data_IF_245724130024
#
_entry.id   IF_245724130024
#
_cell.length_a   1.000
_cell.length_b   1.000
_cell.length_c   1.000
_cell.angle_alpha   90.00
_cell.angle_beta   90.00
_cell.angle_gamma   90.00
#
_symmetry.space_group_name_H-M   'P 1'
#
loop_
_entity.id
_entity.type
_entity.pdbx_description
1 polymer ?
#
# COMPACT_ATOMS: atom_id res chain seq x y z
N UNK A 1 -5.66 -30.22 -88.39
CA UNK A 1 -5.50 -29.16 -87.90
C UNK A 1 -6.18 -29.00 -86.72
N UNK A 2 -5.27 -28.15 -86.28
CA UNK A 2 -5.09 -27.16 -84.80
C UNK A 2 -5.90 -26.47 -84.42
N UNK A 3 -5.95 -26.10 -83.25
CA UNK A 3 -6.80 -26.47 -81.75
C UNK A 3 -7.21 -25.63 -80.97
N UNK A 4 -7.82 -25.33 -79.71
CA UNK A 4 -7.37 -24.72 -78.64
C UNK A 4 -8.74 -24.52 -77.73
N UNK A 5 -8.49 -25.61 -76.45
CA UNK A 5 -9.01 -25.53 -75.53
C UNK A 5 -8.54 -24.33 -74.40
N UNK A 6 -9.22 -23.27 -74.01
CA UNK A 6 -9.31 -22.31 -73.18
C UNK A 6 -8.79 -23.17 -71.42
N UNK A 7 -7.87 -22.45 -70.84
CA UNK A 7 -7.78 -22.96 -69.57
C UNK A 7 -7.34 -21.43 -68.60
N UNK A 8 -8.15 -21.11 -67.79
CA UNK A 8 -8.10 -19.92 -67.26
C UNK A 8 -7.49 -20.68 -65.78
N UNK A 9 -6.04 -19.66 -65.54
CA UNK A 9 -5.70 -20.47 -64.16
C UNK A 9 -5.63 -19.05 -63.07
N UNK A 10 -6.30 -18.82 -62.09
CA UNK A 10 -5.94 -17.81 -61.31
C UNK A 10 -5.15 -18.16 -60.18
N UNK A 11 -4.03 -17.18 -60.65
CA UNK A 11 -3.09 -17.44 -59.02
C UNK A 11 -3.27 -16.65 -58.31
N UNK A 12 -4.06 -17.47 -57.19
CA UNK A 12 -4.01 -16.73 -55.94
C UNK A 12 -3.06 -17.04 -55.13
N UNK A 13 -1.97 -15.94 -54.33
CA UNK A 13 -0.96 -16.50 -53.44
C UNK A 13 -1.53 -16.30 -52.30
N UNK A 14 -1.85 -17.06 -51.43
CA UNK A 14 -1.64 -17.28 -50.17
C UNK A 14 -0.45 -16.41 -49.37
N UNK A 15 -0.83 -15.33 -48.85
CA UNK A 15 0.05 -14.84 -47.94
C UNK A 15 0.19 -15.13 -46.60
N UNK A 16 1.16 -16.40 -46.04
CA UNK A 16 1.94 -16.34 -44.99
C UNK A 16 1.64 -14.95 -44.03
N UNK A 17 0.36 -14.42 -43.44
CA UNK A 17 0.50 -13.86 -42.07
C UNK A 17 1.66 -14.55 -40.85
N UNK A 18 2.98 -14.41 -40.87
CA UNK A 18 2.96 -15.01 -39.37
C UNK A 18 2.71 -14.38 -38.74
N UNK A 19 1.95 -14.89 -37.72
CA UNK A 19 1.04 -14.69 -36.41
C UNK A 19 2.80 -14.63 -35.03
N UNK A 20 3.33 -13.47 -34.90
CA UNK A 20 4.06 -12.73 -34.21
C UNK A 20 3.73 -13.53 -32.95
N UNK A 21 3.60 -14.71 -32.04
CA UNK A 21 2.75 -14.88 -30.96
C UNK A 21 4.04 -14.56 -29.66
N UNK A 22 4.06 -13.44 -29.34
CA UNK A 22 5.13 -12.67 -28.18
C UNK A 22 5.38 -13.76 -27.11
N UNK A 23 6.24 -14.66 -27.52
CA UNK A 23 6.13 -15.23 -25.81
C UNK A 23 6.72 -14.87 -24.69
N UNK A 24 5.21 -14.74 -24.14
CA UNK A 24 5.87 -13.83 -22.28
C UNK A 24 6.67 -14.80 -21.77
N UNK A 25 7.43 -14.63 -21.57
CA UNK A 25 8.04 -15.28 -20.62
C UNK A 25 7.50 -15.41 -18.87
N UNK A 26 7.16 -15.77 -17.51
CA UNK A 26 6.55 -16.30 -16.73
C UNK A 26 7.20 -15.17 -15.55
N UNK A 27 7.93 -14.29 -15.93
CA UNK A 27 8.75 -13.17 -14.83
C UNK A 27 7.72 -11.69 -15.07
N UNK A 28 7.57 -10.99 -14.23
CA UNK A 28 6.97 -9.85 -13.91
C UNK A 28 7.63 -9.03 -13.60
N UNK A 29 7.89 -7.79 -14.27
CA UNK A 29 8.64 -6.74 -13.88
C UNK A 29 7.83 -5.92 -12.98
N UNK A 30 9.04 -5.20 -11.83
CA UNK A 30 8.45 -4.76 -10.35
C UNK A 30 9.03 -3.47 -10.85
N UNK A 31 8.40 -2.32 -10.47
CA UNK A 31 8.38 -1.18 -10.13
C UNK A 31 8.06 -0.62 -8.83
N UNK A 32 9.54 0.23 -8.56
CA UNK A 32 10.31 0.69 -7.32
C UNK A 32 10.22 1.95 -7.43
N UNK A 33 9.91 3.15 -6.42
CA UNK A 33 9.89 4.22 -6.18
C UNK A 33 11.34 4.42 -5.64
N UNK A 34 12.34 5.26 -6.59
CA UNK A 34 13.54 5.45 -5.98
C UNK A 34 13.51 6.74 -5.15
N UNK A 35 13.24 7.92 -5.50
CA UNK A 35 12.99 8.82 -4.83
C UNK A 35 11.33 9.60 -5.04
N UNK A 36 11.31 10.93 -4.26
CA UNK A 36 9.72 11.48 -4.27
C UNK A 36 9.11 10.26 -3.25
N UNK A 37 7.58 10.51 -3.72
CA UNK A 37 6.13 10.14 -2.88
C UNK A 37 5.36 9.62 -4.09
N UNK A 38 4.39 9.11 -3.87
CA UNK A 38 3.30 8.55 -4.54
C UNK A 38 2.09 9.67 -4.56
N UNK A 39 2.40 10.83 -3.23
CA UNK A 39 1.58 11.33 -3.44
C UNK A 39 2.65 12.78 -3.39
N UNK A 40 2.37 14.10 -4.50
CA UNK A 40 3.38 15.17 -4.71
C UNK A 40 2.01 16.29 -4.83
N UNK A 41 2.88 17.50 -4.52
CA UNK A 41 2.39 18.49 -5.30
C UNK A 41 3.02 18.86 -6.88
N UNK A 42 2.21 19.54 -7.80
CA UNK A 42 2.47 19.79 -8.74
C UNK A 42 3.49 20.78 -8.79
N UNK A 43 4.60 20.31 -10.08
CA UNK A 43 6.00 21.42 -10.30
C UNK A 43 7.01 20.35 -9.25
N UNK A 44 6.61 19.07 -8.50
CA UNK A 44 7.92 18.01 -7.73
C UNK A 44 8.04 17.25 -9.21
N UNK A 45 8.83 16.43 -8.48
CA UNK A 45 9.70 15.16 -9.23
C UNK A 45 9.70 13.99 -8.81
N UNK A 46 9.35 13.10 -9.45
CA UNK A 46 9.61 11.33 -8.99
C UNK A 46 10.52 10.83 -9.65
N UNK A 47 11.67 9.93 -9.25
CA UNK A 47 12.24 8.74 -9.79
C UNK A 47 11.92 7.30 -10.11
N UNK A 48 11.21 6.90 -10.61
CA UNK A 48 10.87 5.61 -10.79
C UNK A 48 12.18 4.18 -11.08
N UNK A 49 12.33 3.42 -10.64
CA UNK A 49 12.91 2.28 -11.41
C UNK A 49 12.06 1.21 -12.03
N UNK A 50 12.43 0.20 -12.83
CA UNK A 50 11.95 -1.06 -12.99
C UNK A 50 12.75 -1.91 -13.02
N UNK A 51 12.86 -3.08 -12.36
CA UNK A 51 13.33 -4.21 -12.08
C UNK A 51 12.78 -5.91 -12.79
N UNK A 52 13.29 -6.65 -13.37
CA UNK A 52 13.07 -7.72 -14.07
C UNK A 52 13.63 -8.57 -13.01
N UNK A 53 12.71 -9.41 -12.60
CA UNK A 53 13.78 -10.98 -11.59
C UNK A 53 14.74 -11.62 -12.38
N UNK A 54 14.94 -11.78 -13.65
CA UNK A 54 15.96 -12.50 -14.61
C UNK A 54 17.20 -11.76 -14.26
N UNK A 55 18.10 -11.49 -13.37
CA UNK A 55 19.53 -10.91 -13.08
C UNK A 55 20.50 -11.50 -14.23
N UNK A 56 20.29 -12.66 -15.18
CA UNK A 56 21.34 -13.20 -16.12
C UNK A 56 21.20 -12.46 -17.18
N UNK A 57 19.94 -11.89 -18.18
CA UNK A 57 19.71 -11.16 -19.20
C UNK A 57 19.88 -10.05 -19.11
N UNK A 58 19.99 -9.24 -20.20
CA UNK A 58 20.01 -7.73 -20.31
C UNK A 58 18.72 -7.49 -20.83
N UNK A 59 17.97 -7.21 -20.23
CA UNK A 59 16.37 -5.94 -20.37
C UNK A 59 16.56 -5.08 -20.88
N UNK A 60 16.26 -4.36 -21.66
CA UNK A 60 15.30 -3.16 -21.73
C UNK A 60 13.89 -3.23 -21.50
N UNK A 61 13.59 -1.52 -21.02
CA UNK A 61 13.05 -1.54 -20.05
C UNK A 61 11.56 -0.47 -20.90
N UNK A 62 10.21 -0.63 -20.92
CA UNK A 62 9.42 -0.13 -21.27
C UNK A 62 8.52 0.35 -20.28
N UNK A 63 8.07 1.83 -20.01
CA UNK A 63 7.15 2.17 -19.48
C UNK A 63 5.66 2.81 -19.97
N UNK A 64 4.97 2.58 -19.34
CA UNK A 64 2.94 2.90 -19.08
C UNK A 64 2.71 3.68 -18.42
N UNK A 65 2.01 4.79 -18.37
CA UNK A 65 1.09 5.18 -18.01
C UNK A 65 -0.45 4.83 -18.18
N UNK A 66 -1.46 4.41 -17.69
CA UNK A 66 -2.36 3.45 -17.73
C UNK A 66 -2.23 2.48 -19.03
N UNK A 67 -2.91 2.69 -20.00
CA UNK A 67 -2.69 2.03 -21.81
C UNK A 67 -1.79 2.31 -22.09
N UNK A 68 -1.04 3.57 -22.06
CA UNK A 68 -0.70 4.48 -22.82
C UNK A 68 1.18 4.23 -22.85
N UNK A 69 1.93 3.77 -24.20
CA UNK A 69 3.71 3.39 -23.99
C UNK A 69 3.63 4.78 -23.57
N UNK A 70 4.52 4.88 -22.80
CA UNK A 70 5.78 6.56 -22.57
C UNK A 70 6.69 6.09 -23.66
N UNK A 71 7.18 7.27 -24.24
CA UNK A 71 8.65 7.25 -24.83
C UNK A 71 9.75 7.02 -23.98
N UNK A 72 9.55 7.39 -23.13
CA UNK A 72 11.15 6.99 -22.09
C UNK A 72 11.40 5.50 -22.40
N UNK A 73 12.32 5.07 -22.20
CA UNK A 73 12.79 3.60 -22.26
C UNK A 73 14.19 4.03 -21.33
N UNK A 74 14.12 2.35 -20.36
CA UNK A 74 15.72 2.16 -19.74
C UNK A 74 14.96 2.18 -18.62
N UNK A 75 15.94 1.62 -17.63
CA UNK A 75 15.52 0.89 -16.39
C UNK A 75 15.33 2.30 -15.16
N UNK A 76 15.48 3.17 -15.42
CA UNK A 76 14.52 4.25 -14.80
C UNK A 76 14.25 5.42 -15.37
N UNK A 77 12.64 5.61 -15.04
CA UNK A 77 11.86 6.58 -15.16
C UNK A 77 11.71 8.00 -14.75
N UNK A 78 12.55 9.07 -14.92
CA UNK A 78 12.03 10.34 -14.18
C UNK A 78 10.96 11.03 -14.77
N UNK A 79 10.36 11.25 -13.72
CA UNK A 79 8.81 12.02 -14.36
C UNK A 79 8.85 13.60 -13.60
N UNK A 80 9.57 14.59 -14.47
CA UNK A 80 9.98 15.54 -14.17
C UNK A 80 8.70 17.28 -14.28
N UNK A 81 8.95 17.79 -12.83
CA UNK A 81 7.75 18.73 -13.00
C UNK A 81 6.26 18.41 -13.29
N UNK A 82 5.77 17.09 -12.54
CA UNK A 82 4.69 16.54 -12.87
C UNK A 82 3.47 17.77 -12.86
N UNK A 83 2.63 17.70 -13.59
CA UNK A 83 1.26 18.19 -13.64
C UNK A 83 -0.09 17.55 -13.09
N UNK A 84 -0.89 17.99 -12.56
CA UNK A 84 -2.42 17.00 -12.55
C UNK A 84 -2.60 16.32 -13.43
N UNK A 85 -2.68 16.51 -14.33
CA UNK A 85 -2.82 15.88 -15.59
C UNK A 85 -2.08 14.57 -15.53
N UNK A 86 -1.00 14.58 -15.40
CA UNK A 86 -0.13 13.33 -15.70
C UNK A 86 0.08 12.14 -14.24
N UNK A 87 -1.36 12.87 -13.05
CA UNK A 87 -1.61 11.54 -12.27
C UNK A 87 -2.15 10.20 -13.07
N UNK A 88 -1.44 8.93 -12.25
CA UNK A 88 -2.22 7.71 -12.62
C UNK A 88 -1.39 6.89 -12.28
N UNK A 89 -2.18 5.39 -13.07
CA UNK A 89 -1.12 4.62 -12.65
C UNK A 89 0.18 4.17 -13.70
N UNK A 90 1.43 4.10 -13.41
CA UNK A 90 2.59 3.61 -13.51
C UNK A 90 2.97 2.42 -13.94
N UNK A 91 3.59 1.48 -14.44
CA UNK A 91 3.53 0.19 -15.20
C UNK A 91 5.15 0.30 -16.18
N UNK A 92 5.73 -0.27 -15.84
CA UNK A 92 7.28 -0.97 -16.57
C UNK A 92 7.13 -2.67 -16.97
N UNK A 93 7.63 -2.80 -17.99
CA UNK A 93 7.84 -4.02 -18.75
C UNK A 93 9.22 -4.01 -19.19
N UNK A 94 9.88 -5.28 -18.88
CA UNK A 94 11.04 -6.11 -19.67
C UNK A 94 10.48 -6.52 -20.59
N UNK A 95 11.52 -6.02 -21.82
CA UNK A 95 11.81 -6.70 -23.15
C UNK A 95 13.06 -6.87 -23.86
N UNK A 96 13.24 -8.01 -24.23
CA UNK A 96 14.55 -8.49 -25.07
C UNK A 96 14.00 -8.93 -26.04
N UNK A 97 15.36 -8.91 -27.24
CA UNK A 97 15.51 -9.24 -28.83
C UNK A 97 15.82 -10.93 -28.42
N UNK A 98 14.98 -11.24 -29.04
CA UNK A 98 15.33 -12.93 -29.22
C UNK A 98 15.15 -13.45 -30.55
N UNK A 99 15.72 -14.62 -30.95
CA UNK A 99 15.59 -15.37 -32.41
C UNK A 99 14.48 -15.63 -32.99
N UNK A 100 13.22 -15.72 -32.34
CA UNK A 100 12.10 -15.92 -32.28
C UNK A 100 11.25 -14.67 -32.45
N UNK A 101 11.80 -13.40 -31.98
CA UNK A 101 11.33 -12.45 -31.92
C UNK A 101 11.64 -11.98 -30.52
N UNK A 102 10.58 -10.24 -30.24
CA UNK A 102 11.03 -9.94 -28.70
C UNK A 102 10.18 -10.66 -27.98
N UNK A 103 10.75 -10.91 -27.10
CA UNK A 103 10.33 -11.46 -25.20
C UNK A 103 10.23 -10.51 -24.56
N UNK A 104 8.75 -10.74 -24.21
CA UNK A 104 8.14 -9.79 -23.21
C UNK A 104 7.84 -9.69 -21.98
N UNK A 105 8.37 -9.41 -20.93
CA UNK A 105 7.41 -9.45 -19.26
C UNK A 105 6.37 -9.58 -19.15
N UNK A 106 5.61 -10.20 -18.11
CA UNK A 106 4.50 -9.58 -17.77
C UNK A 106 4.34 -7.94 -16.93
N UNK A 107 3.49 -7.42 -17.54
CA UNK A 107 3.75 -5.84 -17.13
C UNK A 107 4.07 -5.69 -15.51
N UNK A 108 4.14 -5.04 -14.78
CA UNK A 108 4.66 -5.00 -13.43
C UNK A 108 2.92 -4.33 -12.55
N UNK A 109 2.83 -4.69 -11.54
CA UNK A 109 2.08 -4.35 -10.70
C UNK A 109 2.27 -2.66 -10.29
N UNK A 110 0.84 -1.60 -10.72
CA UNK A 110 0.81 -0.44 -10.75
C UNK A 110 1.36 0.33 -9.77
N UNK A 111 1.94 1.52 -9.82
CA UNK A 111 2.43 2.45 -8.80
C UNK A 111 1.85 3.59 -9.17
N UNK A 112 0.64 3.79 -8.37
CA UNK A 112 -0.37 5.16 -8.56
C UNK A 112 0.54 6.53 -7.67
N UNK A 113 0.60 7.69 -9.19
CA UNK A 113 0.63 8.81 -8.79
C UNK A 113 -0.13 9.51 -8.87
N UNK A 114 -0.37 10.47 -7.54
CA UNK A 114 -1.47 11.43 -7.50
C UNK A 114 -0.42 13.12 -7.27
N UNK A 115 -1.37 13.88 -7.99
CA UNK A 115 -0.44 14.94 -8.25
C UNK A 115 -1.41 16.34 -8.08
N UNK A 116 -0.95 16.65 -6.70
CA UNK A 116 -1.92 17.55 -5.76
C UNK A 116 -1.66 18.83 -6.30
N UNK A 117 -2.79 19.95 -7.08
CA UNK A 117 -2.50 21.30 -7.07
C UNK A 117 -2.77 22.29 -6.06
N UNK A 118 -3.47 21.63 -5.17
CA UNK A 118 -3.59 22.41 -3.27
C UNK A 118 -2.26 22.84 -2.89
N UNK A 119 -2.51 22.97 -1.50
CA UNK A 119 -1.36 23.68 -0.38
C UNK A 119 -1.17 22.50 0.79
N UNK A 120 -2.01 21.20 0.68
CA UNK A 120 -1.68 20.22 1.66
C UNK A 120 -1.81 18.73 1.02
N UNK A 121 -1.38 17.61 1.57
CA UNK A 121 -1.26 16.38 1.22
C UNK A 121 -1.06 15.73 1.97
N UNK A 122 -1.85 14.69 2.51
CA UNK A 122 -1.39 13.49 3.29
C UNK A 122 -0.32 12.49 2.20
N UNK A 123 0.85 12.35 2.78
CA UNK A 123 1.50 11.15 1.83
C UNK A 123 1.61 9.88 3.14
N UNK A 124 1.06 8.64 2.10
CA UNK A 124 1.05 7.90 2.92
C UNK A 124 1.49 6.31 2.39
N UNK A 125 2.63 5.82 2.77
CA UNK A 125 3.40 4.46 2.06
C UNK A 125 2.26 3.75 0.94
N UNK A 126 3.34 3.66 -0.12
CA UNK A 126 2.90 3.06 -1.49
C UNK A 126 2.67 2.14 -1.39
N UNK A 127 2.93 0.95 -0.99
CA UNK A 127 2.51 -0.62 -0.34
C UNK A 127 1.79 -0.52 0.94
N UNK A 128 0.68 -1.37 1.01
CA UNK A 128 0.42 -1.73 1.80
C UNK A 128 1.02 -1.78 2.75
N UNK A 129 0.52 -1.65 4.21
CA UNK A 129 0.93 -1.95 5.32
C UNK A 129 0.71 -3.14 6.03
N UNK A 130 1.18 -3.94 7.35
CA UNK A 130 0.94 -4.85 7.53
C UNK A 130 0.12 -5.25 8.96
N UNK A 131 -0.52 -5.62 9.29
CA UNK A 131 -0.89 -6.07 10.78
C UNK A 131 0.73 -5.82 11.44
N UNK A 132 0.15 -5.29 12.97
CA UNK A 132 1.02 -4.60 13.94
C UNK A 132 2.84 -4.05 13.23
N UNK A 133 2.45 -3.92 12.38
CA UNK A 133 3.31 -2.61 12.05
C UNK A 133 3.07 -1.47 12.04
N UNK A 134 4.01 -0.64 12.30
CA UNK A 134 3.66 1.11 12.58
C UNK A 134 3.69 1.74 11.04
N UNK A 135 2.44 2.24 10.67
CA UNK A 135 2.10 2.74 9.83
C UNK A 135 2.27 4.54 10.34
N UNK A 136 3.25 4.86 9.22
CA UNK A 136 3.81 6.27 9.41
C UNK A 136 3.36 7.50 8.01
N UNK A 137 2.46 8.06 8.39
CA UNK A 137 2.03 8.80 7.26
C UNK A 137 2.55 10.62 7.73
N UNK A 138 2.60 11.09 6.86
CA UNK A 138 2.74 12.59 7.01
C UNK A 138 2.07 13.83 6.30
N UNK A 139 1.28 14.83 6.88
CA UNK A 139 0.71 15.70 6.44
C UNK A 139 1.72 16.86 5.82
N UNK A 140 1.77 17.41 4.79
CA UNK A 140 2.65 18.29 3.96
C UNK A 140 2.09 19.22 3.45
N UNK A 141 2.47 20.27 4.20
CA UNK A 141 2.08 21.34 2.94
C UNK A 141 3.35 22.19 1.79
N UNK A 142 2.85 23.07 1.53
CA UNK A 142 3.67 23.14 0.08
C UNK A 142 4.53 24.22 0.51
N UNK A 143 6.01 24.26 0.06
CA UNK A 143 6.91 24.95 0.90
C UNK A 143 7.48 24.27 1.93
N UNK A 144 7.19 24.88 3.19
CA UNK A 144 7.79 24.47 4.53
C UNK A 144 7.22 25.63 5.68
N UNK A 145 6.19 25.88 5.47
CA UNK A 145 5.28 27.00 6.86
C UNK A 145 5.76 26.49 8.11
N UNK A 146 6.08 27.08 9.03
CA UNK A 146 5.98 26.62 10.43
C UNK A 146 4.35 26.34 10.76
N UNK A 147 4.39 25.36 11.18
CA UNK A 147 2.77 24.68 11.38
C UNK A 147 2.45 24.55 13.05
N UNK A 148 1.36 25.30 13.23
CA UNK A 148 0.99 25.90 14.43
C UNK A 148 -0.11 24.27 14.80
N UNK A 149 -0.79 23.79 14.05
CA UNK A 149 -1.53 22.77 14.55
C UNK A 149 -1.93 21.99 13.32
N UNK A 150 -2.10 20.37 13.61
CA UNK A 150 -2.04 19.22 12.45
C UNK A 150 -2.68 18.39 12.78
N UNK A 151 -3.77 18.27 12.23
CA UNK A 151 -4.92 16.97 12.44
C UNK A 151 -5.05 15.88 11.41
N UNK A 152 -5.42 14.92 11.82
CA UNK A 152 -5.19 13.50 10.94
C UNK A 152 -7.43 13.32 11.09
N UNK A 153 -7.28 12.79 10.55
CA UNK A 153 -9.36 12.24 10.28
C UNK A 153 -9.08 10.97 9.77
N UNK A 154 -9.79 9.97 9.84
CA UNK A 154 -10.23 8.47 9.58
C UNK A 154 -11.44 8.52 9.31
N UNK A 155 -11.97 7.91 8.29
CA UNK A 155 -13.20 8.47 7.29
C UNK A 155 -14.19 9.00 8.16
N UNK A 156 -13.28 10.59 7.88
CA UNK A 156 -13.65 12.17 8.47
C UNK A 156 -14.06 12.11 9.60
N UNK A 157 -13.24 11.26 10.68
CA UNK A 157 -13.63 11.38 11.97
C UNK A 157 -11.95 11.47 12.49
N UNK A 158 -11.68 13.00 13.41
CA UNK A 158 -10.94 12.91 14.14
C UNK A 158 -10.33 11.93 14.70
N UNK A 159 -8.74 11.32 14.35
CA UNK A 159 -8.40 10.19 15.00
C UNK A 159 -7.07 10.63 16.07
N UNK A 160 -6.49 11.85 15.81
CA UNK A 160 -5.16 12.65 16.29
C UNK A 160 -5.12 13.76 15.46
N UNK A 161 -4.28 14.62 16.84
CA UNK A 161 -4.25 16.38 16.97
C UNK A 161 -3.23 16.30 17.67
N UNK A 162 -2.37 16.95 16.93
CA UNK A 162 -0.87 17.46 17.21
C UNK A 162 -0.84 18.94 17.14
N UNK A 163 -0.24 19.58 18.37
CA UNK A 163 -0.20 21.30 18.48
C UNK A 163 1.61 20.89 17.95
N UNK A 164 2.20 21.98 17.05
CA UNK A 164 3.62 22.58 16.73
C UNK A 164 3.92 22.06 15.15
N UNK A 165 5.08 21.77 15.14
CA UNK A 165 6.05 21.72 14.22
C UNK A 165 6.23 20.57 13.71
N UNK A 166 5.44 19.31 14.13
CA UNK A 166 5.18 18.02 13.44
C UNK A 166 4.70 17.69 12.78
N UNK A 167 4.63 17.66 11.41
CA UNK A 167 3.51 16.60 10.14
C UNK A 167 3.80 15.40 10.15
N UNK A 168 4.22 14.79 11.31
CA UNK A 168 4.45 13.20 10.93
C UNK A 168 3.05 12.33 12.57
N UNK A 169 2.56 11.80 12.03
CA UNK A 169 2.11 10.47 12.41
C UNK A 169 2.23 9.00 12.61
N UNK A 170 1.94 9.19 13.73
CA UNK A 170 2.51 7.32 13.51
C UNK A 170 1.61 6.42 14.67
N UNK A 171 1.05 5.86 13.29
CA UNK A 171 -0.36 4.46 14.08
C UNK A 171 0.63 3.13 14.58
N UNK A 172 0.83 2.71 15.60
CA UNK A 172 1.44 1.81 15.79
C UNK A 172 0.43 0.39 16.11
N UNK A 173 1.10 -0.55 16.15
CA UNK A 173 0.14 -1.91 16.30
C UNK A 173 -0.96 -1.98 15.36
N UNK A 174 -1.07 -2.05 14.01
CA UNK A 174 -1.99 -1.62 13.22
C UNK A 174 -2.99 -3.19 13.37
N UNK A 175 -4.24 -2.99 13.19
CA UNK A 175 -5.15 -4.14 12.92
C UNK A 175 -5.89 -3.58 11.94
N UNK A 176 -6.62 -4.37 11.11
CA UNK A 176 -7.67 -4.66 9.88
C UNK A 176 -8.53 -3.06 10.04
N UNK A 177 -8.89 -2.52 11.19
CA UNK A 177 -9.98 -1.80 11.47
C UNK A 177 -9.28 -0.56 11.43
N UNK A 178 -7.73 -0.19 11.26
CA UNK A 178 -6.84 1.20 10.89
C UNK A 178 -7.35 1.29 9.28
N UNK A 179 -7.97 0.48 8.58
CA UNK A 179 -8.06 0.37 7.05
C UNK A 179 -9.32 1.36 6.87
N UNK A 180 -8.93 2.55 5.72
CA UNK A 180 -9.87 3.42 5.48
C UNK A 180 -9.47 4.66 4.96
N UNK A 181 -10.24 5.67 4.42
CA UNK A 181 -9.75 7.11 4.19
C UNK A 181 -9.67 7.65 5.12
N UNK A 182 -8.59 8.16 4.55
CA UNK A 182 -7.35 9.09 5.75
C UNK A 182 -7.48 11.03 4.76
N UNK A 183 -7.73 11.46 5.97
CA UNK A 183 -6.86 13.09 5.31
C UNK A 183 -6.39 14.12 6.77
N UNK A 184 -5.87 14.55 5.99
CA UNK A 184 -5.28 15.81 7.15
C UNK A 184 -5.51 17.29 7.06
N UNK A 185 -5.53 17.89 7.95
CA UNK A 185 -5.71 19.28 8.10
C UNK A 185 -4.32 20.01 8.66
N UNK A 186 -3.57 21.02 7.89
CA UNK A 186 -2.74 21.59 8.70
C UNK A 186 -2.88 23.12 8.71
N UNK A 187 -2.52 23.64 9.92
CA UNK A 187 -2.76 25.19 10.26
C UNK A 187 -1.85 25.71 10.03
N UNK A 188 -1.20 26.36 9.72
CA UNK A 188 -0.24 27.41 10.01
C UNK A 188 -0.53 29.25 9.36
N UNK A 189 0.53 29.78 9.61
CA UNK A 189 0.70 31.07 9.82
C UNK A 189 1.40 31.71 8.48
N UNK A 190 1.08 32.96 7.68
CA UNK A 190 1.74 33.75 6.76
C UNK A 190 1.23 34.70 6.96
N UNK A 191 1.79 35.62 6.90
CA UNK A 191 1.22 37.67 6.74
C UNK A 191 0.23 37.63 7.69
N UNK A 192 0.41 37.51 9.00
CA UNK A 192 -0.32 37.75 10.04
C UNK A 192 -2.08 36.98 10.08
N UNK A 193 -2.09 35.84 9.21
CA UNK A 193 -3.01 35.24 8.60
C UNK A 193 -3.15 33.93 8.86
N UNK A 194 -4.09 33.53 9.63
CA UNK A 194 -4.07 31.70 9.85
C UNK A 194 -4.67 31.41 8.32
N UNK A 195 -3.93 30.35 7.96
CA UNK A 195 -4.51 29.52 6.79
C UNK A 195 -4.63 27.89 7.39
N UNK A 196 -5.54 27.48 6.78
CA UNK A 196 -5.87 26.35 7.26
C UNK A 196 -6.74 25.24 6.11
N UNK A 197 -6.28 24.23 5.42
CA UNK A 197 -6.36 23.40 4.71
C UNK A 197 -6.45 22.03 4.82
N UNK A 198 -7.40 21.24 4.11
CA UNK A 198 -7.34 19.60 4.66
C UNK A 198 -7.23 18.78 3.42
N UNK A 199 -6.19 18.40 3.19
CA UNK A 199 -5.72 17.21 2.63
C UNK A 199 -7.17 16.61 1.31
N UNK A 200 -6.38 16.19 -0.05
CA UNK A 200 -7.31 15.10 -0.30
C UNK A 200 -7.39 14.44 0.17
N UNK A 201 -8.42 13.14 0.12
CA UNK A 201 -8.50 11.87 0.86
C UNK A 201 -7.70 10.78 0.25
N UNK A 202 -6.74 10.44 0.95
CA UNK A 202 -5.82 8.68 1.08
C UNK A 202 -6.08 7.15 1.61
N UNK A 203 -6.43 6.40 0.63
CA UNK A 203 -7.43 5.34 1.03
C UNK A 203 -5.80 4.26 1.52
N UNK A 204 -5.36 4.05 2.95
CA UNK A 204 -5.02 3.43 3.51
C UNK A 204 -4.88 1.94 3.59
N UNK A 205 -4.23 0.95 3.19
CA UNK A 205 -4.36 -0.60 2.84
C UNK A 205 -3.57 -1.41 4.07
N UNK A 206 -4.45 -2.08 4.63
CA UNK A 206 -3.71 -3.04 5.71
C UNK A 206 -3.72 -4.24 5.69
N UNK A 207 -3.17 -5.50 5.51
CA UNK A 207 -2.65 -7.03 4.99
C UNK A 207 -2.56 -7.27 6.33
N UNK A 208 -3.22 -8.44 6.04
CA UNK A 208 -2.49 -9.59 7.59
C UNK A 208 -1.16 -9.99 6.91
N UNK A 209 -0.27 -10.36 7.50
CA UNK A 209 0.49 -11.24 7.05
C UNK A 209 0.47 -12.63 6.63
N UNK A 210 -0.47 -13.34 7.15
CA UNK A 210 -0.86 -14.54 6.62
C UNK A 210 -2.45 -14.73 6.88
N UNK A 211 -3.29 -14.75 5.48
CA UNK A 211 -4.60 -14.76 5.49
C UNK A 211 -5.11 -15.88 6.53
N UNK A 212 -6.22 -16.54 6.72
CA UNK A 212 -7.12 -17.28 7.09
C UNK A 212 -6.53 -18.51 5.93
N UNK A 213 -6.29 -19.82 6.61
CA UNK A 213 -6.09 -20.69 5.25
C UNK A 213 -7.81 -21.28 4.46
N UNK A 214 -7.87 -21.78 3.87
CA UNK A 214 -8.94 -22.33 3.19
C UNK A 214 -8.67 -23.79 2.34
N UNK A 215 -9.05 -24.94 2.73
CA UNK A 215 -8.98 -26.58 2.51
C UNK A 215 -10.19 -26.63 1.22
N UNK A 216 -9.04 -27.13 0.11
CA UNK A 216 -10.05 -27.29 -1.00
C UNK A 216 -9.65 -29.17 -1.00
N UNK A 217 -10.65 -29.85 -1.56
CA UNK A 217 -10.20 -30.73 -1.94
C UNK A 217 -10.37 -31.40 -3.70
N UNK A 218 -9.72 -31.78 -3.86
CA UNK A 218 -9.96 -32.19 -5.61
C UNK A 218 -9.68 -33.68 -5.85
N UNK A 219 -11.37 -34.00 -6.08
CA UNK A 219 -11.00 -35.70 -5.72
C UNK A 219 -11.57 -36.23 -7.32
N UNK A 220 -11.89 -35.33 -7.98
CA UNK A 220 -12.05 -35.60 -9.82
C UNK A 220 -11.73 -34.44 -10.51
N UNK A 221 -10.46 -35.23 -11.14
CA UNK A 221 -9.33 -35.16 -11.91
C UNK A 221 -8.64 -35.63 -12.51
N UNK A 222 -9.01 -36.10 -13.90
CA UNK A 222 -7.58 -37.01 -14.92
C UNK A 222 -6.32 -36.84 -14.63
N UNK A 223 -5.43 -36.15 -14.14
CA UNK A 223 -4.43 -36.17 -13.49
C UNK A 223 -4.53 -36.84 -12.21
N UNK A 224 -5.18 -37.21 -11.61
CA UNK A 224 -4.96 -37.64 -10.20
C UNK A 224 -5.58 -39.04 -9.99
N UNK A 225 -4.92 -40.11 -9.63
CA UNK A 225 -5.19 -41.35 -9.41
C UNK A 225 -6.36 -41.13 -8.77
N UNK A 226 -7.39 -42.31 -9.34
CA UNK A 226 -8.90 -42.43 -8.61
C UNK A 226 -8.71 -43.10 -7.03
N UNK A 227 -7.64 -43.64 -6.72
CA UNK A 227 -7.71 -44.17 -5.27
C UNK A 227 -6.93 -42.72 -4.16
N UNK A 228 -6.80 -41.82 -4.61
CA UNK A 228 -6.39 -40.39 -4.11
C UNK A 228 -7.43 -39.88 -4.29
N UNK A 229 -6.78 -38.52 -3.43
CA UNK A 229 -7.80 -36.75 -3.47
C UNK A 229 -6.15 -36.09 -3.48
N UNK A 230 -6.09 -34.93 -3.98
CA UNK A 230 -5.33 -34.37 -3.85
C UNK A 230 -6.08 -32.69 -2.71
N UNK A 231 -5.65 -32.97 -1.73
CA UNK A 231 -6.11 -31.74 -0.60
C UNK A 231 -5.14 -30.28 -0.91
N UNK A 232 -5.81 -28.96 -1.25
CA UNK A 232 -4.79 -28.02 -1.13
C UNK A 232 -4.94 -26.71 -0.35
N UNK A 233 -3.88 -26.25 0.20
CA UNK A 233 -4.63 -25.00 1.55
C UNK A 233 -4.25 -23.95 0.66
N UNK A 234 -5.14 -23.17 0.46
CA UNK A 234 -5.70 -21.72 -0.17
C UNK A 234 -5.26 -20.66 0.87
N UNK A 235 -4.36 -19.30 0.74
CA UNK A 235 -4.26 -18.69 1.50
C UNK A 235 -3.02 -17.39 1.14
N UNK A 236 -3.14 -16.27 1.30
CA UNK A 236 -2.17 -14.98 1.10
C UNK A 236 -1.17 -14.94 1.78
N UNK A 237 0.20 -14.97 1.78
CA UNK A 237 1.43 -14.99 2.75
C UNK A 237 1.73 -13.25 2.21
N UNK A 238 1.83 -12.57 2.90
CA UNK A 238 1.66 -11.14 2.75
C UNK A 238 3.50 -10.89 3.04
N UNK A 239 4.02 -11.32 3.73
CA UNK A 239 5.71 -11.19 4.22
C UNK A 239 6.29 -9.92 3.02
N UNK A 240 6.94 -9.47 3.49
CA UNK A 240 8.07 -8.75 2.43
C UNK A 240 9.33 -9.29 2.58
N UNK A 241 9.80 -9.19 1.19
CA UNK A 241 11.12 -9.88 0.48
C UNK A 241 12.39 -9.58 1.68
N UNK A 242 13.20 -10.60 2.22
CA UNK A 242 13.34 -12.00 1.78
C UNK A 242 11.99 -12.34 2.82
N UNK A 243 10.99 -13.23 2.85
CA UNK A 243 9.85 -13.60 2.94
C UNK A 243 10.18 -14.71 3.90
N UNK A 244 10.27 -15.23 4.89
CA UNK A 244 10.40 -16.32 5.69
C UNK A 244 9.69 -17.55 5.08
N UNK A 245 10.43 -18.79 5.50
CA UNK A 245 9.44 -20.04 4.58
C UNK A 245 8.11 -20.78 5.30
N UNK A 246 7.24 -20.92 4.51
CA UNK A 246 5.92 -20.99 5.08
C UNK A 246 6.10 -23.27 5.21
N UNK A 247 5.14 -23.78 6.28
CA UNK A 247 5.49 -24.82 6.49
C UNK A 247 3.63 -25.49 6.40
N UNK A 248 3.41 -26.36 5.51
CA UNK A 248 2.05 -27.05 5.71
C UNK A 248 2.47 -28.04 6.40
N UNK A 249 0.91 -28.11 6.68
CA UNK A 249 0.30 -29.88 7.73
C UNK A 249 -1.17 -30.02 7.37
N UNK A 250 -1.40 -31.29 6.67
CA UNK A 250 -2.31 -32.02 6.64
C UNK A 250 -3.09 -32.52 7.43
N UNK A 251 -3.97 -32.71 7.99
CA UNK A 251 -4.83 -33.26 8.89
C UNK A 251 -6.22 -34.04 8.67
N UNK A 252 -6.75 -34.97 8.87
CA UNK A 252 -7.87 -35.89 9.02
C UNK A 252 -8.04 -36.84 10.31
N UNK A 253 -9.49 -35.84 10.30
CA UNK A 253 -9.69 -36.19 11.86
C UNK A 253 -8.75 -36.00 13.09
N UNK A 254 -8.42 -34.95 12.54
CA UNK A 254 -7.16 -34.48 13.68
C UNK A 254 -6.30 -34.90 13.76
N UNK A 255 -6.03 -35.78 13.18
CA UNK A 255 -4.62 -37.11 13.15
C UNK A 255 -4.07 -36.24 12.22
N UNK A 256 -2.75 -35.93 12.00
CA UNK A 256 -1.69 -35.35 11.47
C UNK A 256 -1.16 -36.54 10.31
N UNK A 257 -1.79 -36.14 8.62
CA UNK A 257 -1.23 -37.17 7.39
C UNK A 257 0.03 -37.44 7.02
N UNK A 258 1.16 -36.45 7.50
CA UNK A 258 2.77 -36.67 7.04
C UNK A 258 3.43 -35.79 7.44
N UNK A 259 4.04 -35.61 7.46
CA UNK A 259 5.78 -34.18 7.67
C UNK A 259 5.15 -33.14 7.32
N UNK A 260 5.57 -31.86 7.56
CA UNK A 260 5.60 -30.41 6.91
C UNK A 260 5.94 -30.34 5.43
N UNK A 261 5.29 -29.99 4.82
CA UNK A 261 5.71 -29.60 3.45
C UNK A 261 5.66 -28.68 3.08
N UNK A 262 6.62 -27.80 2.29
CA UNK A 262 6.94 -26.16 1.54
C UNK A 262 5.60 -26.12 0.18
N UNK A 263 5.28 -26.97 -0.24
CA UNK A 263 3.78 -27.07 -1.35
C UNK A 263 2.61 -26.74 -0.69
N UNK A 264 1.85 -26.13 -1.32
CA UNK A 264 0.78 -26.10 -0.23
C UNK A 264 -0.44 -26.88 -0.29
N UNK A 265 -0.30 -28.07 -0.81
CA UNK A 265 -0.93 -29.67 -1.02
C UNK A 265 -0.32 -30.58 -0.62
N UNK A 266 -1.35 -31.54 -0.66
CA UNK A 266 -0.53 -33.31 -0.56
C UNK A 266 -1.64 -34.27 -1.48
N UNK A 267 -1.07 -35.48 -1.59
CA UNK A 267 -1.50 -36.21 -2.22
C UNK A 267 -1.97 -37.74 -1.20
N UNK A 268 -3.51 -37.72 -1.09
CA UNK A 268 -3.71 -38.47 -0.04
C UNK A 268 -4.72 -39.53 -0.50
N UNK A 269 -4.47 -40.59 0.47
CA UNK A 269 -5.34 -41.61 0.28
C UNK A 269 -7.05 -41.36 0.13
N UNK A 270 -7.61 -41.48 -0.81
CA UNK A 270 -9.51 -41.03 -0.82
C UNK A 270 -9.96 -42.29 -0.01
N UNK A 271 -9.89 -41.38 1.29
CA UNK A 271 -11.35 -42.11 2.39
C UNK A 271 -11.75 -40.85 2.89
N UNK A 272 -12.79 -41.51 3.09
CA UNK A 272 -14.32 -40.48 3.98
C UNK A 272 -13.54 -39.97 5.10
N UNK A 273 -14.02 -38.46 6.08
CA UNK A 273 -13.74 -38.25 7.06
C UNK A 273 -13.90 -36.63 7.05
N UNK A 274 -13.16 -35.95 7.90
CA UNK A 274 -12.64 -34.41 8.35
C UNK A 274 -11.66 -34.34 8.01
N UNK A 275 -11.47 -33.19 6.97
CA UNK A 275 -9.94 -32.79 7.05
C UNK A 275 -9.70 -31.42 7.19
N UNK A 276 -8.37 -30.99 7.74
CA UNK A 276 -7.68 -29.64 7.65
C UNK A 276 -7.06 -29.50 7.42
N UNK A 277 -6.12 -28.18 7.03
CA UNK A 277 -4.94 -27.76 7.29
C UNK A 277 -4.61 -26.81 7.57
N UNK A 278 -3.01 -26.41 8.54
CA UNK A 278 -2.68 -25.83 9.21
C UNK A 278 -1.23 -25.14 8.39
N UNK A 279 -1.04 -23.80 8.46
CA UNK A 279 -0.04 -22.95 7.46
C UNK A 279 0.70 -22.71 9.02
N UNK A 280 1.80 -23.03 8.99
CA UNK A 280 2.85 -22.27 10.20
C UNK A 280 4.41 -21.80 9.48
N UNK A 281 3.98 -20.55 9.89
CA UNK A 281 5.74 -19.74 10.03
C UNK A 281 6.77 -19.47 10.69
N UNK A 282 7.47 -20.28 11.12
CA UNK A 282 8.02 -20.89 12.37
C UNK A 282 8.71 -19.50 13.23
N UNK A 283 9.55 -18.78 11.78
CA UNK A 283 10.24 -17.25 12.14
C UNK A 283 9.94 -16.36 12.79
N UNK A 284 8.54 -16.36 12.49
CA UNK A 284 7.19 -15.33 12.79
C UNK A 284 6.17 -15.86 13.74
N UNK A 285 6.79 -17.01 14.42
CA UNK A 285 5.72 -17.61 15.86
C UNK A 285 4.32 -18.09 14.56
N UNK A 286 4.03 -17.59 13.66
CA UNK A 286 2.40 -17.49 13.31
C UNK A 286 2.26 -18.98 12.64
N UNK A 287 0.83 -19.23 13.64
CA UNK A 287 0.25 -20.36 13.12
C UNK A 287 -1.56 -20.16 12.67
N UNK A 288 -1.86 -20.59 11.26
CA UNK A 288 -3.25 -20.70 11.15
C UNK A 288 -3.56 -22.01 10.40
N UNK A 289 -5.03 -22.15 10.99
CA UNK A 289 -5.91 -23.37 10.82
C UNK A 289 -7.08 -23.05 9.75
N UNK A 290 -7.65 -24.39 8.87
CA UNK A 290 -8.29 -24.04 8.09
C UNK A 290 -10.02 -24.58 8.83
N UNK A 291 -10.48 -23.94 8.36
CA UNK A 291 -12.04 -25.10 8.85
C UNK A 291 -11.94 -25.96 8.69
N UNK A 292 -13.01 -27.08 9.20
CA UNK A 292 -12.82 -28.29 8.59
C UNK A 292 -13.75 -28.67 7.46
N UNK A 293 -13.30 -29.58 6.51
CA UNK A 293 -13.58 -29.91 5.28
C UNK A 293 -13.93 -31.44 5.56
N UNK A 294 -15.65 -31.64 4.91
CA UNK A 294 -15.99 -32.78 4.95
C UNK A 294 -15.89 -33.87 3.85
N UNK A 295 -14.87 -35.02 3.47
CA UNK A 295 -15.55 -35.52 2.74
C UNK A 295 -15.67 -36.97 2.55
N UNK A 296 -16.77 -37.20 1.55
CA UNK A 296 -17.28 -38.94 1.17
C UNK A 296 -18.29 -39.16 2.71
N UNK A 297 -18.64 -38.32 3.78
CA UNK A 297 -19.77 -37.91 4.35
C UNK A 297 -20.94 -37.50 4.01
N UNK A 298 -22.02 -38.85 3.99
CA UNK A 298 -23.48 -37.79 3.72
C UNK A 298 -24.15 -36.96 4.67
N UNK A 299 -24.53 -35.92 4.23
CA UNK A 299 -24.75 -34.91 4.85
C UNK A 299 -26.11 -35.63 5.97
N UNK A 300 -25.93 -35.50 7.36
CA UNK A 300 -26.77 -36.41 7.70
C UNK A 300 -28.22 -35.73 7.80
N UNK A 301 -29.54 -36.25 7.17
CA UNK A 301 -30.37 -35.65 6.88
C UNK A 301 -31.03 -35.07 8.49
N UNK A 302 -31.15 -33.53 8.39
CA UNK A 302 -31.09 -32.88 9.96
C UNK A 302 -32.22 -33.42 10.35
N UNK A 303 -32.50 -33.89 11.52
CA UNK A 303 -33.65 -34.69 12.69
C UNK A 303 -34.74 -33.31 12.46
N UNK A 304 -35.87 -33.62 11.68
CA UNK A 304 -37.05 -32.86 11.95
C UNK A 304 -37.50 -33.57 13.36
N UNK A 305 -37.48 -32.58 14.11
CA UNK A 305 -38.19 -32.71 14.82
C UNK A 305 -39.84 -32.74 14.95
N UNK A 306 -40.57 -33.58 14.52
CA UNK A 306 -41.80 -33.61 14.60
C UNK A 306 -42.04 -33.73 16.00
N UNK A 307 -42.78 -32.47 16.38
CA UNK A 307 -43.85 -32.40 17.51
C UNK A 307 -44.49 -32.89 18.08
N UNK A 308 -44.43 -33.97 18.83
CA UNK A 308 -45.84 -35.23 19.11
C UNK A 308 -45.77 -35.31 20.90
N UNK A 309 -46.58 -34.75 21.23
CA UNK A 309 -47.12 -35.72 22.82
C UNK A 309 -46.36 -35.75 24.01
N UNK A 310 -46.38 -34.73 24.66
CA UNK A 310 -45.48 -34.58 26.00
C UNK A 310 -47.02 -35.61 27.14
N UNK A 311 -46.76 -36.48 27.84
CA UNK A 311 -47.66 -37.18 28.67
C UNK A 311 -47.98 -35.98 29.51
N UNK A 312 -49.04 -36.54 30.60
CA UNK A 312 -49.87 -35.96 31.38
C UNK A 312 -49.52 -36.04 32.63
N UNK A 313 -49.65 -34.99 33.40
CA UNK A 313 -49.33 -34.69 35.08
C UNK A 313 -48.36 -35.52 36.04
N UNK A 314 -47.96 -34.68 37.06
CA UNK A 314 -48.57 -34.18 38.05
C UNK A 314 -47.96 -32.95 38.77
N UNK A 315 -49.41 -32.09 39.53
CA UNK A 315 -48.55 -30.90 39.90
C UNK A 315 -48.45 -31.29 41.78
N UNK A 316 -47.66 -30.15 42.30
CA UNK A 316 -48.09 -29.52 43.20
C UNK A 316 -48.38 -28.43 43.24
N UNK A 317 -49.28 -27.87 44.60
CA UNK A 317 -50.26 -27.02 45.01
C UNK A 317 -49.32 -25.78 45.05
N UNK A 318 -49.53 -24.21 44.43
CA UNK A 318 -50.14 -23.12 45.36
C UNK A 318 -49.88 -22.18 46.13
N UNK A 319 -49.86 -20.80 45.77
CA UNK A 319 -51.54 -20.14 45.65
C UNK A 319 -51.22 -19.06 44.60
N UNK A 320 -52.74 -18.64 44.73
CA UNK A 320 -53.80 -17.87 43.92
C UNK A 320 -53.34 -15.85 43.95
N UNK A 321 -53.11 -15.38 43.43
CA UNK A 321 -53.26 -13.29 43.48
C UNK A 321 -53.36 -12.88 42.07
N UNK A 322 -54.46 -12.52 41.77
CA UNK A 322 -55.30 -11.74 41.19
C UNK A 322 -54.94 -10.74 40.16
N UNK A 323 -55.20 -10.99 38.71
CA UNK A 323 -54.98 -10.24 38.13
C UNK A 323 -55.72 -8.70 37.85
N UNK A 324 -55.68 -7.49 37.75
CA UNK A 324 -56.18 -6.34 36.68
C UNK A 324 -56.02 -6.70 35.40
N UNK A 325 -57.26 -6.00 34.94
CA UNK A 325 -57.27 -5.75 33.21
C UNK A 325 -56.56 -4.46 32.93
N UNK A 326 -55.78 -4.31 31.82
CA UNK A 326 -55.56 -3.36 31.42
C UNK A 326 -56.67 -2.30 30.57
N UNK A 327 -57.36 -1.39 31.08
CA UNK A 327 -58.16 -0.68 30.55
C UNK A 327 -57.25 0.62 29.00
N UNK A 328 -57.78 0.91 27.91
CA UNK A 328 -57.13 1.92 26.92
C UNK A 328 -57.44 3.07 27.45
N UNK A 329 -56.93 3.99 27.49
CA UNK A 329 -57.22 5.47 26.93
C UNK A 329 -56.57 6.22 25.85
N UNK A 330 -56.85 7.36 25.36
CA UNK A 330 -57.14 7.90 23.96
C UNK A 330 -56.69 8.63 23.84
N UNK A 331 -56.59 9.15 22.06
CA UNK A 331 -55.19 9.41 20.95
C UNK A 331 -55.62 11.00 21.66
N UNK A 332 -54.70 11.95 21.56
CA UNK A 332 -55.05 13.66 21.59
C UNK A 332 -54.14 14.18 20.55
N UNK A 333 -54.54 15.36 19.18
CA UNK A 333 -54.73 16.47 18.48
C UNK A 333 -53.04 16.45 18.45
N UNK A 334 -52.54 16.70 17.12
CA UNK A 334 -51.34 18.21 17.00
C UNK A 334 -51.92 19.49 17.02
N UNK A 335 -50.93 19.96 17.24
CA UNK A 335 -51.40 21.47 17.23
C UNK A 335 -49.96 21.68 16.06
N UNK A 336 -50.90 23.03 15.48
CA UNK A 336 -50.26 23.16 13.87
C UNK A 336 -49.34 24.95 13.62
N UNK A 337 -49.10 24.98 12.44
CA UNK A 337 -48.45 26.33 11.98
C UNK A 337 -46.78 26.42 11.99
N UNK A 338 -46.62 26.54 10.54
CA UNK A 338 -46.92 27.64 9.34
C UNK A 338 -45.73 27.46 8.28
N UNK A 339 -46.07 27.64 7.16
CA UNK A 339 -44.77 27.42 6.48
C UNK A 339 -44.40 28.24 5.84
N UNK A 340 -42.96 28.30 5.09
CA UNK A 340 -42.27 29.90 4.53
C UNK A 340 -41.82 29.08 2.87
N UNK A 341 -42.07 29.66 2.07
CA UNK A 341 -41.31 29.21 0.29
C UNK A 341 -40.52 28.82 -0.20
N UNK A 342 -40.45 27.84 -0.71
CA UNK A 342 -39.15 27.25 -1.87
C UNK A 342 -39.47 28.76 -2.62
N UNK A 343 -38.00 29.27 -3.27
CA UNK A 343 -37.35 29.79 -4.41
C UNK A 343 -36.29 29.25 -4.71
N UNK A 344 -36.47 29.01 -6.32
CA UNK A 344 -35.32 28.28 -6.71
C UNK A 344 -33.77 29.76 -7.10
N UNK A 345 -32.88 28.64 -6.67
CA UNK A 345 -30.97 29.01 -7.95
C UNK A 345 -31.39 29.47 -8.72
N UNK A 346 -30.86 30.63 -9.07
CA UNK A 346 -30.31 31.31 -10.04
C UNK A 346 -29.06 31.73 -10.32
N UNK A 347 -28.20 31.54 -11.06
CA UNK A 347 -26.78 31.70 -11.39
C UNK A 347 -26.79 33.26 -11.43
N UNK A 348 -25.36 34.17 -11.23
CA UNK A 348 -24.93 35.15 -11.77
C UNK A 348 -23.46 35.17 -12.48
N UNK A 349 -23.95 35.42 -14.08
CA UNK A 349 -22.96 35.86 -14.99
C UNK A 349 -22.06 37.06 -14.59
N UNK A 350 -20.75 37.07 -14.68
CA UNK A 350 -19.97 38.21 -14.80
C UNK A 350 -20.47 39.63 -15.66
N UNK A 351 -20.48 40.52 -14.89
CA UNK A 351 -20.17 42.05 -15.45
C UNK A 351 -19.81 42.93 -14.89
N UNK A 352 -18.36 43.63 -15.43
CA UNK A 352 -17.64 44.49 -14.83
C UNK A 352 -18.69 45.70 -14.81
N UNK A 353 -18.39 46.80 -13.64
CA UNK A 353 -18.00 47.91 -14.23
C UNK A 353 -16.61 48.83 -13.57
N UNK A 354 -16.05 49.55 -14.67
CA UNK A 354 -14.70 50.43 -14.10
C UNK A 354 -15.85 52.10 -14.56
N UNK A 355 -15.27 52.83 -13.11
CA UNK A 355 -14.98 53.90 -13.41
C UNK A 355 -15.61 55.12 -11.97
N UNK A 356 -13.58 55.59 -11.46
CA UNK A 356 -13.77 57.06 -11.17
C UNK A 356 -14.21 57.70 -9.65
N UNK A 357 -13.52 57.97 -8.56
CA UNK A 357 -12.93 59.06 -8.31
C UNK A 357 -14.02 59.65 -7.33
N UNK A 358 -13.68 59.59 -5.68
CA UNK A 358 -13.77 60.92 -5.25
C UNK A 358 -12.86 60.98 -4.33
N UNK A 359 -12.06 62.13 -4.05
CA UNK A 359 -10.95 62.57 -3.09
C UNK A 359 -12.02 63.17 -1.85
N UNK A 360 -11.08 63.25 -0.57
CA UNK A 360 -10.71 63.77 0.40
C UNK A 360 -9.43 63.31 1.35
N UNK A 361 -9.17 64.46 1.41
CA UNK A 361 -7.48 64.62 2.48
C UNK A 361 -7.64 64.73 3.65
N UNK A 362 -7.19 64.00 4.75
CA UNK A 362 -7.06 64.82 5.91
C UNK A 362 -5.62 63.64 6.58
N UNK A 363 -4.63 64.59 7.22
CA UNK A 363 -3.30 63.65 7.60
C UNK A 363 -3.38 64.49 9.13
N UNK A 364 -1.68 64.34 10.15
CA UNK A 364 -1.67 62.66 10.68
C UNK A 364 -1.65 63.44 11.73
N UNK A 365 -1.39 62.07 12.71
CA UNK A 365 -0.81 61.75 14.47
C UNK A 365 -1.73 62.57 15.44
N UNK A 366 -0.96 61.42 16.77
CA UNK A 366 -0.12 60.88 17.20
C UNK A 366 -0.12 59.49 17.84
N UNK A 367 1.47 59.02 17.78
CA UNK A 367 1.94 57.46 18.52
C UNK A 367 1.69 57.50 19.50
N UNK A 368 1.48 56.38 20.21
CA UNK A 368 1.83 56.09 21.47
C UNK A 368 2.96 55.24 21.93
N UNK A 369 3.69 55.29 23.01
CA UNK A 369 5.06 56.10 23.37
C UNK A 369 5.34 53.83 24.06
N UNK A 370 6.69 53.78 23.34
CA UNK A 370 7.42 52.52 23.57
C UNK A 370 7.99 52.54 25.44
N UNK A 371 8.28 51.23 25.96
CA UNK A 371 9.04 51.27 27.09
C UNK A 371 10.08 50.70 27.10
N UNK A 372 11.44 51.41 26.92
CA UNK A 372 12.89 50.88 27.01
C UNK A 372 13.12 50.05 28.53
N UNK A 373 14.40 49.61 28.03
CA UNK A 373 14.48 48.14 29.48
C UNK A 373 15.24 48.30 30.62
N UNK A 374 14.99 47.45 31.30
CA UNK A 374 15.96 47.96 32.76
C UNK A 374 16.64 46.37 32.87
N UNK A 375 17.62 46.39 33.36
CA UNK A 375 19.02 45.71 33.39
C UNK A 375 18.18 44.96 34.59
N UNK A 376 19.18 43.52 35.29
CA UNK A 376 19.65 43.20 36.53
C UNK A 376 20.06 41.68 36.41
N UNK A 377 22.02 41.83 36.70
CA UNK A 377 22.40 40.66 36.63
C UNK A 377 22.21 39.78 37.81
N UNK A 378 22.83 38.45 37.77
CA UNK A 378 23.38 37.76 38.24
C UNK A 378 22.77 37.32 40.33
N UNK A 379 22.67 35.49 40.61
CA UNK A 379 23.64 35.42 41.75
C UNK A 379 23.76 33.85 41.71
N UNK A 380 24.41 33.13 41.89
CA UNK A 380 25.43 32.30 41.82
C UNK A 380 24.60 31.25 42.89
N UNK A 381 24.47 30.01 42.48
CA UNK A 381 24.68 28.68 43.54
C UNK A 381 25.03 27.55 43.12
N UNK A 382 26.10 27.04 42.94
CA UNK A 382 26.70 25.39 43.12
C UNK A 382 26.16 24.91 44.09
N UNK A 383 25.92 23.77 44.07
CA UNK A 383 25.93 22.76 45.10
C UNK A 383 26.45 21.14 44.45
N UNK A 384 27.90 20.82 44.54
CA UNK A 384 27.79 19.79 44.23
C UNK A 384 27.55 18.48 45.70
N UNK A 385 27.12 17.32 45.06
CA UNK A 385 27.56 15.93 45.94
C UNK A 385 27.41 14.91 45.43
N UNK A 386 27.81 14.05 44.85
CA UNK A 386 27.36 12.32 44.58
C UNK A 386 27.67 11.90 46.05
N UNK A 387 27.19 10.83 46.51
CA UNK A 387 28.41 9.16 46.55
C UNK A 387 27.27 8.06 45.23
N UNK A 388 27.70 7.11 45.31
CA UNK A 388 27.96 5.70 44.46
C UNK A 388 26.45 4.95 45.05
N UNK A 389 26.37 4.03 43.90
CA UNK A 389 26.27 2.24 44.89
C UNK A 389 26.33 1.88 43.45
N UNK A 390 27.07 0.40 43.54
CA UNK A 390 28.14 -0.32 42.45
C UNK A 390 27.46 -1.61 42.35
N UNK A 391 27.50 -1.97 41.70
CA UNK A 391 27.30 -3.78 41.04
C UNK A 391 26.01 -3.72 39.66
N UNK A 392 26.47 -4.81 38.85
CA UNK A 392 27.68 -5.29 38.07
C UNK A 392 26.95 -6.89 37.48
N UNK A 393 27.08 -6.63 36.13
CA UNK A 393 27.17 -8.04 35.49
C UNK A 393 27.64 -8.13 34.17
N UNK A 394 28.70 -8.25 34.03
CA UNK A 394 29.45 -9.68 33.26
C UNK A 394 29.63 -9.72 32.34
N UNK A 395 30.17 -9.43 31.23
CA UNK A 395 30.64 -9.91 29.45
C UNK A 395 32.06 -10.80 29.83
N UNK A 396 31.10 -11.69 29.30
CA UNK A 396 32.67 -12.92 28.41
C UNK A 396 32.94 -12.69 27.32
N UNK A 397 34.51 -12.31 27.14
CA UNK A 397 35.44 -12.24 25.92
C UNK A 397 36.28 -13.66 26.28
N UNK A 398 36.13 -14.04 25.33
CA UNK A 398 36.77 -15.89 24.92
C UNK A 398 38.44 -15.26 24.11
N UNK A 399 39.31 -15.67 24.34
CA UNK A 399 40.13 -14.93 23.68
C UNK A 399 41.19 -16.48 23.66
N UNK A 400 42.47 -16.62 22.94
CA UNK A 400 43.37 -17.39 22.73
C UNK A 400 43.56 -18.63 21.62
N UNK A 401 43.93 -18.19 20.55
CA UNK A 401 45.21 -18.21 19.93
C UNK A 401 45.83 -20.09 19.43
N UNK A 402 46.33 -20.18 18.52
CA UNK A 402 47.76 -19.76 16.93
C UNK A 402 48.26 -20.44 17.21
N UNK A 403 48.34 -21.14 15.70
CA UNK A 403 49.57 -21.51 14.57
C UNK A 403 49.15 -22.59 13.52
N UNK A 404 49.93 -22.50 12.52
CA UNK A 404 50.58 -21.65 11.57
C UNK A 404 50.87 -22.49 10.19
N UNK A 405 51.63 -21.90 9.55
CA UNK A 405 52.54 -22.12 8.09
C UNK A 405 50.93 -21.93 6.81
N UNK A 406 51.89 -20.92 5.37
CA UNK A 406 52.80 -20.61 4.80
C UNK A 406 52.67 -20.01 4.23
N UNK A 407 53.91 -19.10 3.52
CA UNK A 407 53.66 -17.94 2.89
C UNK A 407 53.95 -18.41 1.02
N UNK A 408 54.15 -17.65 0.40
CA UNK A 408 55.05 -16.96 -0.46
C UNK A 408 54.75 -15.84 -1.38
N UNK A 409 55.88 -15.06 -1.96
CA UNK A 409 55.80 -13.73 -1.85
C UNK A 409 55.81 -12.93 -3.37
N UNK A 410 55.55 -11.58 -3.13
CA UNK A 410 54.81 -10.42 -4.41
C UNK A 410 56.03 -10.74 -5.70
N UNK A 411 55.58 -9.68 -6.70
CA UNK A 411 56.28 -8.23 -6.54
C UNK A 411 55.05 -6.80 -7.39
N UNK A 412 55.11 -5.75 -7.35
CA UNK A 412 54.08 -4.76 -7.73
C UNK A 412 54.88 -4.35 -9.48
N UNK A 413 53.66 -3.62 -9.53
CA UNK A 413 54.25 -3.29 -11.49
C UNK A 413 53.64 -1.50 -10.96
N UNK A 414 53.95 -0.51 -10.77
CA UNK A 414 54.56 1.09 -11.24
C UNK A 414 53.36 2.01 -11.44
N UNK A 415 53.34 3.06 -10.68
CA UNK A 415 52.95 4.43 -11.52
C UNK A 415 52.71 5.06 -11.94
N UNK A 416 52.02 5.95 -12.75
CA UNK A 416 51.73 7.12 -13.40
C UNK A 416 51.00 8.42 -12.87
N UNK A 417 51.36 9.52 -12.01
CA UNK A 417 50.68 10.56 -12.39
C UNK A 417 50.40 11.54 -13.63
N UNK A 418 49.63 12.11 -13.67
CA UNK A 418 49.21 13.16 -14.71
C UNK A 418 48.32 13.81 -14.03
N UNK A 419 49.40 14.96 -14.28
CA UNK A 419 48.96 16.70 -13.53
C UNK A 419 48.16 17.05 -14.87
N UNK A 420 47.14 18.21 -13.77
CA UNK A 420 46.61 18.87 -15.41
C UNK A 420 47.32 20.33 -15.05
N UNK A 421 47.17 20.73 -16.07
CA UNK A 421 47.87 22.35 -16.82
C UNK A 421 46.90 22.86 -17.41
N UNK A 422 46.45 24.20 -16.89
CA UNK A 422 45.51 24.83 -17.83
C UNK A 422 46.54 25.52 -18.92
N UNK A 423 45.21 26.21 -19.32
CA UNK A 423 45.65 27.04 -20.69
C UNK A 423 44.48 26.66 -22.21
N UNK A 424 43.81 27.37 -22.53
CA UNK A 424 43.35 28.90 -22.82
C UNK A 424 43.80 28.88 -24.60
N UNK A 425 42.84 29.98 -24.86
CA UNK A 425 42.82 30.36 -26.55
C UNK A 425 42.25 29.30 -27.67
N UNK A 426 40.62 29.10 -27.66
CA UNK A 426 40.11 30.65 -28.76
C UNK A 426 41.08 30.29 -30.06
N UNK A 427 40.10 30.30 -30.71
CA UNK A 427 39.95 30.22 -32.16
C UNK A 427 39.03 29.90 -33.38
N UNK A 428 37.63 30.66 -33.86
CA UNK A 428 36.73 30.92 -34.56
C UNK A 428 37.56 30.55 -36.29
N UNK A 429 36.55 29.64 -36.65
CA UNK A 429 36.14 30.18 -38.24
C UNK A 429 35.65 28.88 -39.14
N UNK A 430 34.76 28.91 -39.57
CA UNK A 430 33.81 28.91 -41.03
C UNK A 430 33.75 27.56 -41.52
N UNK A 431 32.70 26.90 -42.13
CA UNK A 431 32.03 27.07 -43.25
C UNK A 431 32.81 25.54 -44.12
N UNK A 432 31.50 24.85 -44.60
CA UNK A 432 30.38 25.57 -45.73
C UNK A 432 29.21 24.29 -44.78
#
# INVERSE_FOLDING_TARGET
>A
MNPVIFLCVLSMLPQLGVSIASSVVPFRAVVEMVSGDSRIFSGESVRLKCSVPDVRSSWSHLWFRGSEQLPQRGQHLTLWKMKVQESGKYYCEGVRDSQVGDINTLQSLPLEINVDGGWVILQVPPEPSLVSDTLKVMCRTRGTPPLHEVILYKDAVEVMRQNGLNPYFYLTNLTLEEQGVYSCRASWDIDRRTHSVISADASVQILDVLSLPVLEIVADNDLIPANKIKLICHLQYNARAPAPPINYYFYKNDHRLGTATSENHDLVRRTPGQYSCRAKVPVLGISRWSELESFGQAKEPGIMLHPDLLPRNSRPFAPSISSPQTSRPPAAEPTEAQPSLHQSTQTPTFTEPTEVSSIQTSSPAPKPPQPAPSPLQSTVQSLSQTPALVDKFEEWSDDTSAESSGGSAEPPLDSADVSWSSGGSAESDDIP
#
